data_IF_842120449512
#
_entry.id   IF_842120449512
#
_cell.length_a   1.000
_cell.length_b   1.000
_cell.length_c   1.000
_cell.angle_alpha   90.00
_cell.angle_beta   90.00
_cell.angle_gamma   90.00
#
_symmetry.space_group_name_H-M   'P 1'
#
loop_
_entity.id
_entity.type
_entity.pdbx_description
1 polymer ?
#
# COMPACT_ATOMS: atom_id res chain seq x y z
N UNK A 1 -5.53 22.65 -19.61
CA UNK A 1 -6.65 21.13 -20.63
C UNK A 1 -6.20 20.76 -19.72
N UNK A 2 -7.82 19.86 -19.28
CA UNK A 2 -8.27 19.38 -18.20
C UNK A 2 -8.32 17.42 -18.43
N UNK A 3 -7.28 16.89 -17.82
CA UNK A 3 -7.56 15.30 -18.09
C UNK A 3 -8.77 14.75 -16.54
N UNK A 4 -10.01 14.99 -17.15
CA UNK A 4 -10.69 14.43 -16.16
C UNK A 4 -11.75 12.94 -16.71
N UNK A 5 -10.32 12.09 -16.34
CA UNK A 5 -10.88 10.67 -16.10
C UNK A 5 -11.95 10.75 -15.41
N UNK A 6 -13.24 10.41 -16.03
CA UNK A 6 -14.87 10.03 -14.95
C UNK A 6 -14.42 9.12 -14.67
N UNK A 7 -13.97 8.72 -13.45
CA UNK A 7 -13.87 7.88 -12.52
C UNK A 7 -15.23 8.31 -11.48
N UNK A 8 -16.05 7.00 -11.76
CA UNK A 8 -16.92 6.99 -10.45
C UNK A 8 -16.00 7.33 -9.22
N UNK A 9 -16.79 8.12 -8.53
CA UNK A 9 -15.84 8.44 -6.99
C UNK A 9 -15.93 7.03 -6.35
N UNK A 10 -13.89 6.83 -6.17
CA UNK A 10 -13.65 6.19 -5.85
C UNK A 10 -13.73 6.17 -4.14
N UNK A 11 -14.21 5.07 -3.70
CA UNK A 11 -13.87 5.17 -1.93
C UNK A 11 -12.54 5.29 -1.41
N UNK A 12 -12.63 6.49 -0.86
CA UNK A 12 -11.53 6.71 0.09
C UNK A 12 -11.57 6.05 1.07
N UNK A 13 -10.59 4.89 0.95
CA UNK A 13 -10.52 4.14 2.37
C UNK A 13 -9.48 4.25 3.38
N UNK A 14 -8.33 5.13 3.53
CA UNK A 14 -7.98 6.14 4.14
C UNK A 14 -6.85 7.56 3.67
N UNK A 15 -6.92 8.68 4.51
CA UNK A 15 -5.53 9.77 4.21
C UNK A 15 -5.05 9.88 5.04
N UNK A 16 -3.68 10.38 4.65
CA UNK A 16 -2.70 10.41 5.77
C UNK A 16 -1.16 11.11 4.96
N UNK A 17 -1.07 12.43 6.48
CA UNK A 17 0.32 13.38 5.89
C UNK A 17 1.44 12.81 6.27
N UNK A 18 2.29 12.38 5.88
CA UNK A 18 4.00 11.86 6.23
C UNK A 18 4.73 12.89 5.77
N UNK A 19 5.77 13.22 6.84
CA UNK A 19 7.09 13.47 6.70
C UNK A 19 8.29 12.68 6.14
N UNK A 20 8.54 12.04 4.98
CA UNK A 20 9.34 11.12 5.05
C UNK A 20 11.17 11.72 4.47
N UNK A 21 12.05 10.97 4.76
CA UNK A 21 11.60 9.69 5.48
C UNK A 21 11.17 9.00 7.00
N UNK A 22 11.36 10.13 8.01
CA UNK A 22 11.29 9.78 9.39
C UNK A 22 9.96 9.40 9.51
N UNK A 23 8.52 9.37 8.63
CA UNK A 23 7.43 8.82 8.68
C UNK A 23 7.39 7.17 8.27
N UNK A 24 8.10 6.93 7.65
CA UNK A 24 7.90 6.00 7.03
C UNK A 24 7.40 4.54 6.93
N UNK A 25 8.05 4.46 8.76
CA UNK A 25 6.94 3.16 9.56
C UNK A 25 5.62 3.71 9.87
N UNK A 26 5.67 4.66 9.92
CA UNK A 26 4.33 5.25 10.42
C UNK A 26 2.88 5.30 8.80
N UNK A 27 3.68 5.20 7.40
CA UNK A 27 2.84 5.33 6.61
C UNK A 27 2.46 3.57 6.22
N UNK A 28 3.52 2.84 6.46
CA UNK A 28 3.72 1.23 6.72
C UNK A 28 2.30 0.86 7.44
N UNK A 29 2.25 1.24 8.71
CA UNK A 29 1.28 1.00 9.47
C UNK A 29 -0.03 1.29 8.98
N UNK A 30 -0.22 2.72 8.44
CA UNK A 30 -1.34 3.08 7.79
C UNK A 30 -1.92 1.89 6.75
N UNK A 31 -1.25 1.93 5.85
CA UNK A 31 -1.13 1.02 4.81
C UNK A 31 -1.80 -0.70 5.29
N UNK A 32 -0.94 -1.25 6.41
CA UNK A 32 -1.43 -2.56 6.93
C UNK A 32 -3.08 -2.46 7.63
N UNK A 33 -3.08 -0.98 8.87
CA UNK A 33 -4.37 -1.11 9.19
C UNK A 33 -5.40 -0.97 7.80
N UNK A 34 -4.95 -0.21 7.05
CA UNK A 34 -6.51 -0.15 6.03
C UNK A 34 -6.58 -1.46 5.25
N UNK A 35 -5.75 -2.03 4.85
CA UNK A 35 -5.70 -3.21 3.80
C UNK A 35 -5.23 -3.99 3.84
N UNK A 36 -4.88 -4.89 5.55
CA UNK A 36 -4.76 -6.28 5.64
C UNK A 36 -5.70 -6.67 5.84
N UNK A 37 -7.12 -6.47 5.84
CA UNK A 37 -8.46 -7.03 5.92
C UNK A 37 -9.25 -7.39 4.40
N UNK A 38 -8.14 -6.53 3.55
CA UNK A 38 -8.40 -6.88 2.26
C UNK A 38 -7.48 -7.70 1.47
N UNK A 39 -6.55 -8.31 2.28
CA UNK A 39 -5.90 -9.18 1.90
C UNK A 39 -4.76 -8.29 1.06
N UNK A 40 -3.91 -7.27 1.60
CA UNK A 40 -2.85 -6.99 1.06
C UNK A 40 -2.16 -6.65 2.71
N UNK A 41 -1.26 -7.13 2.79
CA UNK A 41 0.13 -6.79 3.58
C UNK A 41 1.18 -6.07 2.93
N UNK A 42 1.92 -4.80 3.83
CA UNK A 42 2.89 -3.71 3.47
C UNK A 42 4.07 -4.17 3.95
N UNK A 43 5.17 -4.27 3.84
CA UNK A 43 6.62 -4.15 4.25
C UNK A 43 7.24 -2.89 3.84
N UNK A 44 8.21 -2.53 4.62
CA UNK A 44 9.10 -1.89 4.86
C UNK A 44 10.56 -1.89 5.48
N UNK A 45 11.34 -1.76 4.72
CA UNK A 45 12.95 -2.63 5.08
C UNK A 45 13.77 -1.32 4.04
N UNK A 46 14.81 -1.03 4.89
CA UNK A 46 16.18 0.34 4.52
C UNK A 46 17.25 -0.66 4.13
N UNK A 47 18.07 -0.32 2.88
CA UNK A 47 19.06 -1.05 2.20
C UNK A 47 19.58 0.44 1.81
N UNK A 48 20.98 0.29 1.87
CA UNK A 48 21.77 1.31 1.45
C UNK A 48 21.47 2.99 1.70
N UNK A 49 20.64 3.21 2.76
CA UNK A 49 20.07 4.30 2.41
C UNK A 49 18.70 4.68 1.92
N UNK A 50 18.51 3.74 1.10
CA UNK A 50 16.82 3.63 0.10
C UNK A 50 16.17 2.67 1.19
N UNK A 51 14.69 3.28 1.74
CA UNK A 51 13.23 2.56 1.74
C UNK A 51 13.11 1.51 0.43
N UNK A 52 12.70 0.54 0.96
CA UNK A 52 11.96 -0.75 -0.11
C UNK A 52 10.75 -1.03 0.49
N UNK A 53 10.17 -0.73 -0.74
CA UNK A 53 8.43 -1.17 0.11
C UNK A 53 7.89 -1.86 -0.72
N UNK A 54 7.83 -3.08 0.26
CA UNK A 54 6.68 -4.13 -0.26
C UNK A 54 5.65 -4.72 -0.38
N UNK A 55 5.21 -4.92 -0.99
CA UNK A 55 3.26 -5.05 -1.09
C UNK A 55 3.36 -6.74 -1.47
N UNK A 56 2.63 -7.73 0.05
CA UNK A 56 2.12 -9.26 0.02
C UNK A 56 0.71 -9.03 -0.18
N UNK A 57 0.45 -10.80 -0.87
CA UNK A 57 -1.39 -10.44 -1.02
C UNK A 57 -0.94 -11.95 -0.14
N UNK A 58 -2.09 -11.73 0.70
CA UNK A 58 -2.30 -12.90 1.95
C UNK A 58 -3.31 -14.45 1.21
N UNK A 59 -3.79 -14.38 0.20
CA UNK A 59 -4.32 -15.24 -0.59
C UNK A 59 -3.11 -15.62 -1.35
N UNK A 60 -2.48 -16.20 -1.13
CA UNK A 60 -1.59 -17.17 -1.44
C UNK A 60 -2.19 -17.73 -2.51
N UNK A 61 -1.30 -17.87 -3.93
CA UNK A 61 -1.99 -18.58 -5.31
C UNK A 61 -2.83 -19.77 -5.00
N UNK A 62 -3.89 -19.72 -4.54
CA UNK A 62 -4.47 -21.09 -5.32
C UNK A 62 -3.97 -21.12 -7.23
N UNK A 63 -2.88 -21.25 -7.31
CA UNK A 63 -2.26 -22.17 -8.32
C UNK A 63 -2.68 -23.39 -8.80
N UNK A 64 -4.14 -23.47 -9.12
CA UNK A 64 -4.92 -24.55 -9.24
C UNK A 64 -4.48 -24.62 -11.09
N UNK A 65 -3.17 -25.35 -11.69
CA UNK A 65 -2.83 -25.15 -12.74
C UNK A 65 -1.89 -26.68 -13.34
N UNK A 66 -2.72 -27.42 -13.41
CA UNK A 66 -2.73 -29.00 -14.31
C UNK A 66 -1.72 -29.66 -13.78
#
# INVERSE_FOLDING_TARGET
MDLWAKHAPLPLLAEGNFRLPEEAPRLVTMLNRTLKKRGLIFGLRRQDGRYILSIYGTDGEKGNGD
#
